data_IF_123405845756
#
_entry.id   IF_123405845756
#
_cell.length_a   1.000
_cell.length_b   1.000
_cell.length_c   1.000
_cell.angle_alpha   90.00
_cell.angle_beta   90.00
_cell.angle_gamma   90.00
#
_symmetry.space_group_name_H-M   'P 1'
#
loop_
_entity.id
_entity.type
_entity.pdbx_description
1 polymer ?
#
# COMPACT_ATOMS: atom_id res chain seq x y z
N UNK A 1 17.42 -8.79 77.21
CA UNK A 1 17.16 -9.57 76.02
C UNK A 1 15.70 -8.98 75.06
N UNK A 2 16.57 -8.51 73.83
CA UNK A 2 16.03 -8.20 72.53
C UNK A 2 14.85 -7.27 73.06
N UNK A 3 15.15 -6.13 72.50
CA UNK A 3 14.32 -5.11 71.77
C UNK A 3 13.62 -5.26 70.53
N UNK A 4 11.77 -5.55 70.36
CA UNK A 4 11.59 -6.00 68.67
C UNK A 4 11.57 -4.37 68.37
N UNK A 5 11.87 -4.00 67.18
CA UNK A 5 11.41 -2.70 66.49
C UNK A 5 10.91 -3.15 65.59
N UNK A 6 9.41 -2.65 65.73
CA UNK A 6 8.51 -2.55 64.62
C UNK A 6 8.79 -1.68 63.06
N UNK A 7 9.16 -2.59 62.01
CA UNK A 7 9.35 -1.82 61.00
C UNK A 7 7.87 -1.87 60.28
N UNK A 8 7.24 -0.83 60.47
CA UNK A 8 5.99 0.10 59.58
C UNK A 8 6.48 0.05 57.77
N UNK A 9 6.35 -0.79 56.89
CA UNK A 9 6.53 -0.59 55.66
C UNK A 9 5.71 0.11 55.25
N UNK A 10 5.13 1.31 54.94
CA UNK A 10 5.22 2.69 53.96
C UNK A 10 4.77 1.53 52.87
N UNK A 11 3.50 1.20 52.39
CA UNK A 11 3.48 0.81 50.75
C UNK A 11 2.87 2.36 50.26
N UNK A 12 4.22 2.64 49.50
CA UNK A 12 3.64 3.95 48.34
C UNK A 12 3.01 3.15 47.19
N UNK A 13 1.49 3.13 47.17
CA UNK A 13 0.80 3.03 46.21
C UNK A 13 0.85 4.38 45.39
N UNK A 14 1.69 3.91 44.39
CA UNK A 14 2.15 5.47 42.99
C UNK A 14 0.66 5.18 42.51
N UNK A 15 0.04 6.71 42.73
CA UNK A 15 -1.33 6.57 41.69
C UNK A 15 -0.91 7.15 40.02
N UNK A 16 -0.61 5.74 39.24
CA UNK A 16 -0.70 5.45 38.01
C UNK A 16 -1.80 6.51 37.29
N UNK A 17 -1.57 7.55 36.57
CA UNK A 17 -2.42 8.58 35.88
C UNK A 17 -3.12 7.37 34.92
N UNK A 18 -4.20 7.25 34.51
CA UNK A 18 -4.68 6.53 33.31
C UNK A 18 -3.76 7.49 32.03
N UNK A 19 -2.66 6.53 31.53
CA UNK A 19 -2.45 7.06 29.82
C UNK A 19 -3.75 7.01 29.26
N UNK A 20 -4.19 8.33 28.95
CA UNK A 20 -5.04 8.81 27.97
C UNK A 20 -4.58 8.09 26.48
N UNK A 21 -5.16 7.21 26.05
CA UNK A 21 -4.44 6.80 24.99
C UNK A 21 -4.68 7.84 23.39
N UNK A 22 -3.93 8.89 23.14
CA UNK A 22 -3.84 9.48 22.41
C UNK A 22 -3.78 8.61 20.63
N UNK A 23 -4.67 9.37 19.73
CA UNK A 23 -4.07 8.68 18.12
C UNK A 23 -3.88 9.99 17.62
N UNK A 24 -3.04 8.90 16.24
CA UNK A 24 -3.16 10.35 14.96
C UNK A 24 -4.20 9.72 14.00
N UNK A 25 -4.78 10.83 13.79
CA UNK A 25 -5.65 10.93 12.48
C UNK A 25 -5.05 11.72 11.42
N UNK A 26 -5.01 11.03 10.41
CA UNK A 26 -4.49 11.33 9.34
C UNK A 26 -5.30 11.43 8.00
N UNK A 27 -6.17 12.58 7.75
CA UNK A 27 -7.59 12.99 6.83
C UNK A 27 -7.26 12.44 5.42
N UNK A 28 -8.23 12.43 4.55
CA UNK A 28 -8.25 12.40 3.21
C UNK A 28 -8.62 12.96 2.27
N UNK A 29 -9.68 13.99 3.41
CA UNK A 29 -10.63 15.21 2.26
C UNK A 29 -9.42 16.03 2.05
N UNK A 30 -10.31 17.35 1.68
CA UNK A 30 -9.45 18.54 1.30
C UNK A 30 -8.61 19.02 2.44
N UNK A 31 -8.43 18.49 3.31
CA UNK A 31 -6.99 19.12 4.31
C UNK A 31 -6.22 18.55 4.17
N UNK A 32 -6.22 17.51 3.65
CA UNK A 32 -4.76 16.81 3.27
C UNK A 32 -3.84 17.39 2.56
N UNK A 33 -2.75 17.90 2.87
CA UNK A 33 -1.64 18.19 1.91
C UNK A 33 -0.73 17.53 0.81
N UNK A 34 -0.97 15.91 0.99
CA UNK A 34 -0.69 15.16 0.23
C UNK A 34 -1.10 13.94 0.14
N UNK A 35 -2.21 13.61 -0.19
CA UNK A 35 -2.74 12.02 -0.44
C UNK A 35 -1.89 10.77 -1.06
N UNK A 36 -1.44 11.39 -1.57
CA UNK A 36 -0.59 9.99 -2.53
C UNK A 36 0.49 9.55 -1.47
N UNK A 37 1.12 10.70 -0.54
CA UNK A 37 2.08 10.07 0.96
C UNK A 37 1.78 9.81 1.96
N UNK A 38 -0.07 10.23 1.83
CA UNK A 38 -0.52 9.66 3.02
C UNK A 38 -0.69 8.09 2.87
N UNK A 39 -1.19 7.53 2.07
CA UNK A 39 -1.31 6.25 1.51
C UNK A 39 0.31 5.91 1.71
N UNK A 40 1.35 6.41 0.77
CA UNK A 40 2.50 5.58 1.37
C UNK A 40 3.15 5.29 2.82
N UNK A 41 2.52 6.69 3.59
CA UNK A 41 2.82 6.68 5.21
C UNK A 41 2.11 5.52 5.52
N UNK A 42 0.46 5.16 5.61
CA UNK A 42 0.29 3.92 6.03
C UNK A 42 0.84 2.58 5.78
N UNK A 43 1.54 2.42 4.62
CA UNK A 43 2.19 1.45 4.27
C UNK A 43 3.25 1.33 5.13
N UNK A 44 4.27 2.44 5.40
CA UNK A 44 5.41 2.45 5.77
C UNK A 44 4.86 2.35 7.22
N UNK A 45 3.89 2.61 7.97
CA UNK A 45 3.69 2.03 9.27
C UNK A 45 3.10 0.41 9.26
N UNK A 46 2.53 -0.24 8.72
CA UNK A 46 2.23 -1.51 8.42
C UNK A 46 3.56 -2.48 7.96
N UNK A 47 4.40 -1.84 7.84
CA UNK A 47 5.87 -2.29 7.10
C UNK A 47 6.83 -2.13 9.04
N UNK A 48 6.28 -1.14 9.26
CA UNK A 48 6.94 -1.83 10.66
C UNK A 48 6.10 -1.97 11.82
N UNK A 49 5.01 -3.08 11.22
CA UNK A 49 4.24 -4.04 12.37
C UNK A 49 3.45 -2.84 13.66
N UNK A 50 2.81 -2.14 12.97
CA UNK A 50 1.68 -1.06 13.83
C UNK A 50 0.45 -0.93 12.93
N UNK A 51 -0.60 -1.57 13.58
CA UNK A 51 -1.92 -1.57 12.98
C UNK A 51 -2.59 -0.16 12.57
N UNK A 52 -2.89 -0.23 11.35
CA UNK A 52 -3.65 1.43 10.69
C UNK A 52 -5.06 1.01 10.59
N UNK A 53 -5.73 1.66 10.98
CA UNK A 53 -7.75 1.86 10.64
C UNK A 53 -7.82 2.92 9.42
N UNK A 54 -8.42 2.13 8.60
CA UNK A 54 -8.89 2.92 7.65
C UNK A 54 -10.41 3.13 7.85
N UNK A 55 -10.72 4.06 7.71
CA UNK A 55 -11.78 4.64 8.04
C UNK A 55 -12.81 5.52 6.74
N UNK A 56 -13.59 4.08 6.40
CA UNK A 56 -14.25 3.84 5.09
C UNK A 56 -14.96 5.43 4.75
N UNK A 57 -14.69 6.02 3.83
CA UNK A 57 -16.34 6.94 3.94
C UNK A 57 -15.98 7.85 5.03
N UNK A 58 -15.24 7.87 5.78
CA UNK A 58 -15.38 8.93 6.87
C UNK A 58 -14.07 10.32 6.70
N UNK A 59 -14.35 11.30 6.34
CA UNK A 59 -12.90 12.27 6.00
C UNK A 59 -12.19 11.72 4.56
N UNK A 60 -13.11 11.41 3.42
CA UNK A 60 -12.52 10.71 2.06
C UNK A 60 -11.66 9.51 2.50
N UNK A 61 -11.86 8.59 3.68
CA UNK A 61 -11.21 7.23 3.66
C UNK A 61 -10.14 7.44 4.60
N UNK A 62 -10.10 8.65 5.72
CA UNK A 62 -9.01 8.80 6.60
C UNK A 62 -8.56 7.53 7.29
N UNK A 63 -7.04 7.62 7.85
CA UNK A 63 -6.37 6.46 8.42
C UNK A 63 -6.33 6.64 9.56
N UNK A 64 -6.49 6.00 11.23
CA UNK A 64 -5.95 6.26 12.20
C UNK A 64 -5.07 5.20 12.70
N UNK A 65 -4.26 5.63 13.70
CA UNK A 65 -2.60 5.00 14.42
C UNK A 65 -2.70 5.42 15.80
N UNK A 66 -2.36 4.60 16.70
CA UNK A 66 -2.00 5.12 17.98
C UNK A 66 -0.86 6.18 17.92
N UNK A 67 -0.86 7.38 18.26
CA UNK A 67 -0.11 8.21 18.86
C UNK A 67 1.56 7.79 19.29
N UNK A 68 1.97 7.42 18.23
CA UNK A 68 3.43 7.22 18.65
C UNK A 68 4.26 8.53 17.73
N UNK A 69 4.98 9.07 18.31
CA UNK A 69 5.96 10.56 17.81
C UNK A 69 6.92 10.52 16.79
N UNK A 70 7.51 8.92 16.53
CA UNK A 70 7.89 8.35 15.15
C UNK A 70 6.93 8.72 13.69
N UNK A 71 6.05 8.22 13.96
CA UNK A 71 4.63 8.23 13.12
C UNK A 71 4.31 9.61 12.91
N UNK A 72 4.27 10.65 13.78
CA UNK A 72 3.88 11.90 13.50
C UNK A 72 5.09 12.23 12.80
N UNK A 73 6.75 12.37 13.60
CA UNK A 73 7.50 12.78 12.70
C UNK A 73 7.79 12.44 11.15
N UNK A 74 7.56 11.03 11.28
CA UNK A 74 7.40 10.70 9.59
C UNK A 74 6.28 11.52 8.61
N UNK A 75 4.98 11.41 9.23
CA UNK A 75 4.08 12.22 8.48
C UNK A 75 4.83 13.54 8.29
N UNK A 76 5.21 14.68 8.95
CA UNK A 76 5.69 15.85 8.99
C UNK A 76 6.41 15.24 7.85
N UNK A 77 7.72 14.47 7.65
CA UNK A 77 9.00 14.69 6.87
C UNK A 77 8.21 14.15 5.35
N UNK A 78 6.96 13.94 5.31
CA UNK A 78 6.09 13.46 3.60
C UNK A 78 5.96 14.60 3.62
N UNK A 79 5.33 15.68 4.69
CA UNK A 79 4.45 16.55 4.12
C UNK A 79 2.50 15.92 4.19
N UNK A 80 2.61 15.49 4.86
CA UNK A 80 1.61 14.57 5.47
C UNK A 80 0.58 15.42 6.66
N UNK A 81 -0.79 16.20 6.30
CA UNK A 81 -1.10 16.26 7.73
C UNK A 81 -1.75 15.53 8.33
N UNK A 82 -1.61 15.38 9.78
CA UNK A 82 -1.93 14.98 10.41
C UNK A 82 -2.86 15.22 12.03
N UNK A 83 -3.34 14.90 12.77
CA UNK A 83 -4.36 15.28 14.25
C UNK A 83 -4.22 14.80 15.41
N UNK A 84 -3.84 14.83 16.08
CA UNK A 84 -3.93 14.42 17.97
C UNK A 84 -5.21 14.62 18.36
N UNK A 85 -5.63 13.25 18.55
CA UNK A 85 -7.19 13.47 18.88
C UNK A 85 -6.98 12.34 20.13
N UNK A 86 -7.81 12.78 21.38
CA UNK A 86 -8.23 12.13 22.67
C UNK A 86 -8.70 11.03 22.32
N UNK A 87 -8.86 9.95 23.40
CA UNK A 87 -10.28 8.86 23.38
C UNK A 87 -11.69 9.32 22.78
N UNK A 88 -12.41 10.27 23.63
CA UNK A 88 -13.09 11.07 23.91
C UNK A 88 -13.88 11.72 22.29
N UNK A 89 -12.64 12.39 21.61
CA UNK A 89 -12.79 12.58 20.60
C UNK A 89 -13.14 11.44 19.33
N UNK A 90 -12.06 10.27 19.40
CA UNK A 90 -11.97 8.93 18.79
C UNK A 90 -13.19 8.19 18.60
N UNK A 91 -13.99 8.36 20.60
CA UNK A 91 -14.87 7.43 20.30
C UNK A 91 -16.74 8.62 19.74
N UNK A 92 -16.33 9.62 19.69
CA UNK A 92 -17.08 10.63 18.62
C UNK A 92 -17.21 10.48 16.88
N UNK A 93 -15.57 10.24 16.84
CA UNK A 93 -15.63 9.61 15.12
C UNK A 93 -16.05 8.39 15.04
N UNK A 94 -15.82 7.39 15.80
CA UNK A 94 -16.61 5.93 15.79
C UNK A 94 -18.26 5.98 15.89
N UNK A 95 -19.04 6.73 16.77
CA UNK A 95 -20.04 6.73 16.73
C UNK A 95 -20.88 7.42 15.34
N UNK A 96 -20.09 8.40 14.98
CA UNK A 96 -20.37 8.73 13.49
C UNK A 96 -20.52 7.74 12.29
N UNK A 97 -19.15 6.98 12.13
CA UNK A 97 -19.14 6.31 11.59
C UNK A 97 -20.35 4.75 11.62
N UNK A 98 -20.26 4.10 12.59
CA UNK A 98 -21.55 3.77 12.99
C UNK A 98 -23.21 3.94 12.64
N UNK A 99 -23.00 5.32 12.71
CA UNK A 99 -24.65 6.07 12.57
C UNK A 99 -24.55 5.98 11.00
N UNK A 100 -23.60 6.09 10.23
CA UNK A 100 -23.96 5.77 8.63
C UNK A 100 -23.51 5.40 7.75
N UNK A 101 -23.30 5.47 6.59
CA UNK A 101 -22.58 4.36 5.56
C UNK A 101 -21.38 4.61 5.42
N UNK A 102 -20.78 4.11 6.41
CA UNK A 102 -18.78 4.00 6.52
C UNK A 102 -18.82 2.77 7.92
N UNK A 103 -17.53 2.29 7.38
CA UNK A 103 -16.66 1.85 7.64
C UNK A 103 -15.41 1.48 8.57
N UNK A 104 -15.22 0.82 9.12
CA UNK A 104 -13.53 0.71 10.18
C UNK A 104 -12.88 -0.70 9.41
N UNK A 105 -12.14 -0.57 8.53
CA UNK A 105 -11.40 -1.67 8.21
C UNK A 105 -9.88 -1.72 8.89
N UNK A 106 -9.39 -2.52 9.82
CA UNK A 106 -8.45 -3.18 10.72
C UNK A 106 -6.96 -3.46 9.41
N UNK A 107 -6.13 -2.96 9.28
CA UNK A 107 -4.73 -3.53 8.68
C UNK A 107 -3.95 -3.55 9.33
N UNK A 108 -3.17 -4.89 9.21
CA UNK A 108 -2.21 -5.18 10.19
C UNK A 108 -1.05 -6.01 9.39
N UNK A 109 -0.95 -5.70 8.04
CA UNK A 109 0.25 -6.16 7.66
C UNK A 109 0.31 -5.62 6.10
N UNK A 110 1.63 -5.43 5.21
CA UNK A 110 1.26 -4.54 4.68
C UNK A 110 1.43 -5.35 3.33
N UNK A 111 0.47 -5.62 2.28
CA UNK A 111 0.40 -6.35 1.15
C UNK A 111 1.88 -6.61 0.22
N UNK A 112 2.17 -7.62 -0.53
CA UNK A 112 3.60 -7.62 -1.79
C UNK A 112 2.67 -7.23 -2.66
N UNK A 113 3.24 -6.04 -3.35
CA UNK A 113 2.82 -5.48 -4.66
C UNK A 113 3.49 -6.39 -5.79
N UNK A 114 2.79 -6.62 -7.02
CA UNK A 114 3.64 -6.45 -7.97
C UNK A 114 3.07 -5.92 -9.25
N UNK A 115 3.71 -5.43 -10.19
CA UNK A 115 3.18 -4.77 -11.32
C UNK A 115 3.19 -5.45 -12.78
N UNK A 116 2.61 -5.83 -13.14
CA UNK A 116 2.65 -6.76 -14.25
C UNK A 116 3.49 -5.40 -15.57
N UNK A 117 4.36 -5.82 -16.38
CA UNK A 117 5.15 -5.24 -17.15
C UNK A 117 6.28 -5.49 -18.23
N UNK A 118 6.06 -4.81 -19.39
CA UNK A 118 7.29 -5.62 -20.05
C UNK A 118 8.66 -4.66 -19.50
N UNK A 119 9.47 -5.59 -19.87
CA UNK A 119 11.08 -5.21 -19.45
C UNK A 119 11.18 -4.26 -20.31
N UNK A 120 10.74 -3.47 -21.58
CA UNK A 120 11.11 -2.69 -22.10
C UNK A 120 10.49 -1.07 -21.85
N UNK A 121 9.29 -1.61 -20.78
CA UNK A 121 9.03 -0.34 -20.33
C UNK A 121 8.89 1.05 -19.62
N UNK A 122 8.88 1.93 -20.02
CA UNK A 122 10.07 2.93 -19.73
C UNK A 122 8.73 3.46 -18.52
N UNK A 123 9.50 4.57 -17.01
CA UNK A 123 8.85 4.70 -16.17
C UNK A 123 7.75 5.58 -15.90
N UNK A 124 7.54 6.21 -17.11
CA UNK A 124 6.30 7.25 -17.34
C UNK A 124 5.13 6.44 -18.07
N UNK A 125 5.20 5.12 -18.70
CA UNK A 125 4.35 4.57 -19.54
C UNK A 125 3.56 4.18 -18.89
N UNK A 126 3.30 4.16 -17.11
CA UNK A 126 2.71 3.66 -16.49
C UNK A 126 2.15 4.66 -15.21
N UNK A 127 1.02 5.19 -15.26
CA UNK A 127 0.58 6.36 -13.72
C UNK A 127 0.39 5.34 -12.42
N UNK A 128 0.31 4.49 -12.42
CA UNK A 128 0.41 3.04 -11.13
C UNK A 128 1.55 3.45 -10.33
N UNK A 129 2.60 3.04 -11.49
CA UNK A 129 4.22 3.05 -10.66
C UNK A 129 4.66 4.01 -10.53
N UNK A 130 3.66 5.14 -11.70
CA UNK A 130 4.83 6.91 -11.19
C UNK A 130 4.00 7.14 -9.43
N UNK A 131 2.74 6.38 -8.99
CA UNK A 131 2.08 6.82 -7.95
C UNK A 131 2.68 6.48 -6.82
N UNK A 132 2.89 4.95 -6.97
CA UNK A 132 3.32 4.01 -5.90
C UNK A 132 5.04 4.35 -5.74
N UNK A 133 5.78 4.93 -6.82
CA UNK A 133 7.27 5.49 -6.54
C UNK A 133 7.24 6.71 -5.95
N UNK A 134 5.95 7.83 -6.58
CA UNK A 134 5.98 8.97 -5.56
C UNK A 134 5.51 8.85 -3.61
N UNK A 135 4.66 7.76 -3.76
CA UNK A 135 4.14 7.16 -2.48
C UNK A 135 5.35 6.59 -1.74
N UNK A 136 6.57 6.21 -1.99
CA UNK A 136 7.74 5.50 -1.91
C UNK A 136 6.38 4.09 -1.00
N UNK A 137 6.11 3.40 -1.88
CA UNK A 137 5.56 2.09 -1.59
C UNK A 137 6.28 1.36 -2.65
N UNK A 138 6.99 0.34 -1.81
CA UNK A 138 7.88 -1.01 -3.14
C UNK A 138 6.91 -1.82 -3.79
N UNK A 139 7.04 -2.15 -4.78
CA UNK A 139 6.53 -3.29 -5.76
C UNK A 139 7.73 -3.52 -6.91
N UNK A 140 7.37 -5.31 -6.96
CA UNK A 140 8.13 -5.70 -7.59
C UNK A 140 7.58 -5.69 -9.53
N UNK A 141 8.71 -5.59 -10.32
CA UNK A 141 8.05 -6.17 -11.73
C UNK A 141 7.88 -7.46 -12.03
N UNK A 142 6.55 -7.86 -12.85
CA UNK A 142 6.49 -9.51 -13.49
C UNK A 142 6.24 -8.77 -14.53
N UNK A 143 6.69 -10.30 -14.99
CA UNK A 143 6.23 -10.65 -17.10
C UNK A 143 6.00 -12.06 -16.94
N UNK A 144 5.56 -12.43 -18.70
CA UNK A 144 5.24 -13.69 -18.93
C UNK A 144 6.13 -14.81 -18.13
N UNK A 145 6.96 -14.76 -18.20
CA UNK A 145 7.64 -16.07 -17.91
C UNK A 145 7.75 -16.34 -16.23
N UNK A 146 7.73 -14.75 -15.43
CA UNK A 146 7.57 -15.15 -14.05
C UNK A 146 6.01 -15.69 -13.12
N UNK A 147 5.13 -15.21 -14.19
CA UNK A 147 3.99 -15.62 -14.01
C UNK A 147 3.85 -16.89 -14.04
N UNK A 148 4.79 -17.65 -15.58
CA UNK A 148 4.80 -19.40 -16.07
C UNK A 148 5.08 -20.00 -15.24
N UNK A 149 6.14 -19.43 -14.24
CA UNK A 149 6.93 -19.91 -13.70
C UNK A 149 6.12 -19.72 -11.71
N UNK A 150 5.05 -19.82 -11.99
CA UNK A 150 4.47 -19.19 -10.68
C UNK A 150 4.43 -18.54 -9.43
N UNK A 151 5.60 -17.56 -9.86
CA UNK A 151 5.74 -16.47 -9.01
C UNK A 151 4.42 -15.23 -8.31
N UNK A 152 3.20 -15.37 -9.33
CA UNK A 152 2.25 -14.70 -9.24
C UNK A 152 1.70 -15.16 -7.64
N UNK A 153 2.01 -16.38 -7.14
CA UNK A 153 1.28 -16.72 -5.39
C UNK A 153 2.66 -16.03 -4.73
N UNK A 154 3.13 -15.63 -5.03
CA UNK A 154 4.17 -14.22 -3.70
C UNK A 154 3.75 -13.08 -3.64
N UNK A 155 2.82 -12.36 -3.87
CA UNK A 155 2.17 -11.18 -4.18
C UNK A 155 0.45 -11.34 -3.84
N UNK A 156 0.27 -10.32 -2.96
CA UNK A 156 -1.06 -10.03 -2.28
C UNK A 156 -1.60 -9.04 -3.10
N UNK A 157 -1.36 -8.30 -3.87
CA UNK A 157 -1.75 -7.34 -5.04
C UNK A 157 -1.28 -7.48 -6.22
N UNK A 158 -2.08 -7.21 -7.55
CA UNK A 158 -1.51 -7.18 -9.01
C UNK A 158 -1.56 -5.73 -9.71
N UNK A 159 -0.97 -4.54 -10.12
CA UNK A 159 -1.93 -4.29 -11.22
C UNK A 159 -1.22 -4.65 -12.37
N UNK A 160 -2.27 -4.21 -13.46
CA UNK A 160 -1.96 -5.39 -14.99
C UNK A 160 -3.24 -4.16 -15.78
N UNK A 161 -2.18 -4.33 -16.97
CA UNK A 161 -3.27 -3.96 -17.80
C UNK A 161 -3.75 -5.13 -18.97
N UNK A 162 -5.53 -5.04 -19.11
CA UNK A 162 -6.04 -6.01 -19.27
C UNK A 162 -5.73 -6.29 -21.35
N UNK A 163 -4.81 -5.41 -21.99
CA UNK A 163 -4.67 -5.67 -23.55
C UNK A 163 -3.28 -6.34 -23.30
N UNK A 164 -2.50 -6.52 -22.24
CA UNK A 164 -1.08 -6.76 -21.97
C UNK A 164 -1.47 -8.44 -22.83
N UNK A 165 -2.96 -9.41 -22.06
CA UNK A 165 -3.22 -10.72 -22.72
C UNK A 165 -3.71 -10.82 -24.01
N UNK A 166 -3.87 -10.19 -24.55
CA UNK A 166 -5.08 -9.81 -25.93
C UNK A 166 -3.67 -11.00 -27.12
N UNK A 167 -2.23 -10.88 -26.92
CA UNK A 167 -1.41 -11.25 -28.06
C UNK A 167 -1.61 -10.35 -29.35
N UNK A 168 -2.02 -9.12 -29.05
CA UNK A 168 -1.91 -8.25 -30.67
C UNK A 168 -1.36 -7.34 -30.11
N UNK A 169 -0.09 -7.18 -30.02
CA UNK A 169 0.86 -6.04 -29.84
C UNK A 169 0.25 -5.19 -29.60
N UNK A 170 -0.54 -4.48 -28.53
CA UNK A 170 -0.92 -3.35 -28.55
C UNK A 170 -2.11 -2.56 -29.75
N UNK A 171 -2.86 -1.46 -29.15
CA UNK A 171 -3.88 -0.83 -29.77
C UNK A 171 -3.25 0.16 -30.62
N UNK A 172 -1.53 -0.26 -31.01
CA UNK A 172 -1.21 1.41 -31.72
C UNK A 172 -0.59 0.72 -33.14
N UNK A 173 -0.82 -0.42 -33.29
CA UNK A 173 -0.54 -1.28 -34.60
C UNK A 173 -0.74 0.06 -35.75
N UNK A 174 -2.02 0.42 -35.61
CA UNK A 174 -2.60 1.56 -36.89
C UNK A 174 -1.90 2.32 -37.28
N UNK A 175 -1.52 3.32 -36.11
CA UNK A 175 -0.82 4.63 -35.96
C UNK A 175 0.67 4.37 -36.43
N UNK A 176 1.36 3.26 -35.44
CA UNK A 176 2.73 2.92 -35.09
C UNK A 176 3.60 2.16 -35.61
N UNK A 177 2.99 1.17 -36.73
CA UNK A 177 3.52 -0.20 -36.83
C UNK A 177 4.84 -0.13 -37.76
N UNK A 178 5.29 1.05 -38.33
CA UNK A 178 6.45 1.31 -39.01
C UNK A 178 7.38 2.00 -38.21
N UNK A 179 7.31 1.70 -36.84
CA UNK A 179 7.90 2.84 -35.92
C UNK A 179 9.12 2.00 -35.36
N UNK A 180 10.30 2.07 -35.21
CA UNK A 180 10.94 1.83 -34.49
C UNK A 180 10.85 0.56 -32.82
N UNK A 181 10.30 1.63 -32.40
CA UNK A 181 9.97 1.22 -31.00
C UNK A 181 8.93 0.10 -30.57
N UNK A 182 7.98 0.11 -31.86
CA UNK A 182 7.12 -0.74 -32.25
C UNK A 182 7.08 -2.24 -32.32
N UNK A 183 7.89 -2.11 -33.79
CA UNK A 183 8.49 -3.43 -34.73
C UNK A 183 9.98 -3.67 -33.78
N UNK A 184 10.17 -3.29 -32.16
CA UNK A 184 11.34 -3.85 -31.45
C UNK A 184 10.33 -4.67 -30.62
N UNK A 185 9.32 -3.84 -29.89
CA UNK A 185 8.19 -4.39 -29.00
C UNK A 185 7.85 -6.38 -29.52
N UNK A 186 7.22 -5.72 -31.08
CA UNK A 186 6.76 -6.41 -31.48
C UNK A 186 7.86 -8.05 -31.49
N UNK A 187 8.69 -7.49 -32.14
CA UNK A 187 10.56 -8.84 -32.16
C UNK A 187 10.28 -9.28 -31.10
N UNK A 188 10.50 -8.68 -29.57
CA UNK A 188 10.72 -8.69 -28.34
C UNK A 188 9.40 -9.68 -27.46
N UNK A 189 8.03 -9.77 -27.81
CA UNK A 189 7.54 -10.58 -27.46
C UNK A 189 7.52 -12.09 -28.24
N UNK A 190 7.77 -11.91 -29.48
CA UNK A 190 7.75 -13.10 -30.32
C UNK A 190 9.37 -14.03 -30.00
N UNK A 191 10.07 -13.08 -29.77
CA UNK A 191 11.48 -13.81 -29.16
C UNK A 191 11.00 -14.36 -27.74
N UNK A 192 10.31 -13.84 -26.50
CA UNK A 192 9.92 -14.44 -25.32
C UNK A 192 9.41 -15.77 -25.73
N UNK A 193 8.07 -15.89 -26.68
CA UNK A 193 7.17 -16.68 -26.38
C UNK A 193 7.99 -17.96 -27.65
N UNK A 194 8.51 -17.78 -28.18
CA UNK A 194 9.24 -18.81 -28.99
C UNK A 194 10.55 -19.61 -28.13
N UNK A 195 11.28 -18.70 -27.10
CA UNK A 195 11.68 -19.03 -26.07
C UNK A 195 10.99 -19.98 -24.73
N UNK A 196 10.14 -19.36 -24.80
CA UNK A 196 8.86 -20.08 -23.57
C UNK A 196 8.22 -21.26 -24.38
N UNK A 197 8.56 -21.74 -25.51
CA UNK A 197 7.94 -23.20 -26.18
C UNK A 197 7.01 -22.40 -26.53
N UNK A 198 6.29 -21.05 -27.14
CA UNK A 198 4.92 -20.90 -27.49
C UNK A 198 5.27 -20.93 -29.29
N UNK A 199 4.41 -21.67 -30.16
CA UNK A 199 4.57 -20.82 -32.01
C UNK A 199 4.10 -19.45 -31.92
N UNK A 200 3.02 -18.70 -31.19
CA UNK A 200 2.40 -17.39 -31.49
C UNK A 200 2.42 -16.84 -30.12
N UNK A 201 2.60 -15.56 -29.58
CA UNK A 201 2.55 -14.84 -28.72
C UNK A 201 1.34 -14.93 -27.94
N UNK A 202 0.12 -14.64 -28.82
CA UNK A 202 -1.63 -15.07 -27.64
C UNK A 202 -1.62 -16.30 -27.57
N UNK A 203 -0.64 -17.22 -28.25
CA UNK A 203 -0.97 -18.70 -26.85
C UNK A 203 -0.18 -18.36 -25.47
N UNK A 204 0.96 -17.58 -25.88
CA UNK A 204 1.72 -17.14 -24.35
C UNK A 204 1.01 -16.81 -23.79
N UNK A 205 0.43 -15.77 -24.14
CA UNK A 205 -0.88 -14.86 -23.23
C UNK A 205 -1.53 -15.70 -22.90
N UNK A 206 -2.20 -16.33 -23.73
CA UNK A 206 -3.26 -17.21 -23.30
C UNK A 206 -3.15 -17.88 -22.04
N UNK A 207 -2.04 -18.59 -22.11
CA UNK A 207 -1.42 -19.54 -21.02
C UNK A 207 -1.02 -18.95 -19.89
N UNK A 208 -0.64 -17.33 -20.28
CA UNK A 208 -0.65 -16.31 -18.72
C UNK A 208 -1.69 -16.19 -17.81
N UNK A 209 -2.80 -16.32 -18.92
CA UNK A 209 -3.98 -15.75 -18.24
C UNK A 209 -4.80 -16.89 -17.33
N UNK A 210 -4.26 -18.11 -17.73
CA UNK A 210 -4.76 -19.45 -17.22
C UNK A 210 -4.35 -19.58 -15.57
#
# INVERSE_FOLDING_TARGET
MVRKTLWVAVVMVGLVAPVSAERLLIPMDLQQTNHLKAYGLAFWILEHEVTVEWLLNYRGGAFSVDAIDLIAREAQLRGVSYQRIDEANMASVYAEIDAANMDVVRLEKSPRIAVYTPPNSQPWDDAVTMALEYASIDYEKLWDEDVLSGKLSEYDWIHLHHEDFTGQYGKFYASFRNDAWYRDQQRLYEADAARLGFTKVWQMKHAVAQ
#
